data_IF_854443083802
#
_entry.id   IF_854443083802
#
_cell.length_a   1.000
_cell.length_b   1.000
_cell.length_c   1.000
_cell.angle_alpha   90.00
_cell.angle_beta   90.00
_cell.angle_gamma   90.00
#
_symmetry.space_group_name_H-M   'P 1'
#
loop_
_entity.id
_entity.type
_entity.pdbx_description
1 polymer ?
#
# COMPACT_ATOMS: atom_id res chain seq x y z
N UNK A 1 4.06 8.85 -14.43
CA UNK A 1 3.00 9.99 -13.81
C UNK A 1 2.52 9.42 -12.54
N UNK A 2 2.49 9.97 -11.69
CA UNK A 2 2.14 9.57 -10.15
C UNK A 2 1.03 9.02 -9.78
N UNK A 3 0.28 7.84 -9.44
CA UNK A 3 -1.04 7.43 -9.31
C UNK A 3 -1.25 7.44 -7.83
N UNK A 4 -2.92 7.57 -7.61
CA UNK A 4 -3.39 7.92 -6.05
C UNK A 4 -4.61 6.83 -5.97
N UNK A 5 -3.98 5.84 -4.87
CA UNK A 5 -4.73 4.98 -4.30
C UNK A 5 -5.27 5.08 -3.14
N UNK A 6 -6.64 5.16 -3.44
CA UNK A 6 -7.67 5.46 -2.41
C UNK A 6 -8.01 4.65 -1.61
N UNK A 7 -7.99 4.72 -0.48
CA UNK A 7 -8.61 3.17 0.50
C UNK A 7 -9.98 3.59 1.26
N UNK A 8 -10.45 2.44 0.84
CA UNK A 8 -11.91 1.90 1.43
C UNK A 8 -11.85 0.55 2.44
N UNK A 9 -12.42 1.42 3.83
CA UNK A 9 -11.91 0.13 5.02
C UNK A 9 -13.90 -0.04 5.18
N UNK A 10 -13.59 -1.45 4.93
CA UNK A 10 -15.07 -1.88 5.06
C UNK A 10 -15.07 -2.78 6.59
N UNK A 11 -14.48 -2.16 7.71
CA UNK A 11 -14.76 -2.33 8.75
C UNK A 11 -16.25 -2.36 9.86
N UNK A 12 -16.53 -3.08 10.17
CA UNK A 12 -18.00 -2.38 10.95
C UNK A 12 -17.81 -0.91 11.51
N UNK A 13 -16.84 -0.28 11.80
CA UNK A 13 -16.78 0.95 12.66
C UNK A 13 -16.75 1.66 11.66
N UNK A 14 -16.62 1.37 10.10
CA UNK A 14 -16.65 2.27 9.27
C UNK A 14 -17.97 2.43 8.66
N UNK A 15 -19.02 1.61 8.82
CA UNK A 15 -20.36 1.77 8.67
C UNK A 15 -21.06 2.79 9.49
N UNK A 16 -20.35 3.26 10.76
CA UNK A 16 -21.11 3.94 11.72
C UNK A 16 -20.44 5.07 11.71
N UNK A 17 -20.87 6.52 11.08
CA UNK A 17 -20.39 7.69 11.61
C UNK A 17 -19.21 8.86 10.37
N UNK A 18 -17.78 8.01 10.32
CA UNK A 18 -17.14 8.94 9.34
C UNK A 18 -16.96 7.99 8.08
N UNK A 19 -17.56 6.98 7.22
CA UNK A 19 -17.32 5.80 6.30
C UNK A 19 -17.91 6.38 5.07
N UNK A 20 -18.92 7.64 5.23
CA UNK A 20 -19.07 8.46 4.33
C UNK A 20 -18.33 8.85 3.82
N UNK A 21 -17.09 9.25 3.99
CA UNK A 21 -15.61 9.97 3.49
C UNK A 21 -14.95 8.51 2.71
N UNK A 22 -15.24 7.24 3.07
CA UNK A 22 -14.62 6.05 2.10
C UNK A 22 -14.84 5.87 0.77
N UNK A 23 -16.83 6.18 0.78
CA UNK A 23 -17.39 5.94 -0.60
C UNK A 23 -17.10 7.29 -1.20
N UNK A 24 -17.05 8.16 -0.87
CA UNK A 24 -16.98 9.22 -1.29
C UNK A 24 -15.54 8.77 -2.33
N UNK A 25 -14.31 8.06 -1.88
CA UNK A 25 -13.41 7.88 -2.84
C UNK A 25 -13.34 7.49 -4.03
N UNK A 26 -15.10 6.39 -4.29
CA UNK A 26 -15.15 6.12 -5.64
C UNK A 26 -15.82 7.14 -6.48
N UNK A 27 -16.05 8.42 -6.42
CA UNK A 27 -16.43 9.71 -6.77
C UNK A 27 -14.96 10.65 -7.01
N UNK A 28 -14.00 10.02 -6.53
CA UNK A 28 -12.84 11.26 -6.10
C UNK A 28 -11.96 10.54 -7.23
N UNK A 29 -10.64 11.99 -7.55
CA UNK A 29 -9.42 11.54 -8.59
C UNK A 29 -8.28 10.23 -8.30
N UNK A 30 -9.01 8.94 -7.39
CA UNK A 30 -8.30 8.00 -7.28
C UNK A 30 -7.48 7.45 -8.44
N UNK A 31 -6.54 7.08 -8.97
CA UNK A 31 -6.42 5.78 -9.88
C UNK A 31 -6.87 4.52 -9.85
N UNK A 32 -6.55 4.25 -8.53
CA UNK A 32 -6.85 2.75 -7.86
C UNK A 32 -7.30 2.77 -6.59
N UNK A 33 -8.27 1.75 -6.81
CA UNK A 33 -9.43 2.19 -5.07
C UNK A 33 -8.93 0.78 -4.16
N UNK A 34 -8.26 0.96 -3.15
CA UNK A 34 -8.12 -0.09 -2.37
C UNK A 34 -8.80 -0.72 -1.22
N UNK A 35 -9.38 -1.52 -1.42
CA UNK A 35 -10.29 -2.26 0.10
C UNK A 35 -10.23 -2.97 0.69
N UNK A 36 -10.31 -2.65 2.17
CA UNK A 36 -10.18 -3.73 2.71
C UNK A 36 -11.34 -3.65 3.83
N UNK A 37 -10.88 -4.94 4.19
CA UNK A 37 -12.34 -5.60 5.03
C UNK A 37 -11.77 -5.73 6.55
N UNK A 38 -10.34 -6.18 7.13
CA UNK A 38 -9.58 -6.68 8.57
C UNK A 38 -8.79 -5.09 8.42
N UNK A 39 -9.06 -5.07 9.96
CA UNK A 39 -8.47 -3.65 10.23
C UNK A 39 -6.89 -4.24 11.05
N UNK A 40 -5.90 -3.23 10.31
CA UNK A 40 -3.94 -4.30 10.58
C UNK A 40 -3.70 -3.13 11.25
N UNK A 41 -4.66 -2.19 12.13
CA UNK A 41 -4.08 -1.25 13.13
C UNK A 41 -3.24 -2.21 14.62
N UNK A 42 -2.44 -1.23 15.47
CA UNK A 42 -2.03 -2.17 16.62
C UNK A 42 -3.20 -2.10 17.40
N UNK A 43 -3.67 -3.51 18.24
CA UNK A 43 -4.87 -3.61 18.80
C UNK A 43 -6.36 -4.40 18.14
N UNK A 44 -6.25 -4.60 16.78
CA UNK A 44 -7.06 -4.86 15.82
C UNK A 44 -7.43 -6.51 16.11
N UNK A 45 -8.72 -6.61 16.67
CA UNK A 45 -9.28 -8.44 16.83
C UNK A 45 -8.66 -8.75 15.63
N UNK A 46 -8.49 -10.22 15.65
CA UNK A 46 -8.38 -11.17 14.62
C UNK A 46 -9.68 -11.67 14.01
N UNK A 47 -9.85 -11.33 12.58
CA UNK A 47 -11.11 -11.68 11.40
C UNK A 47 -10.59 -12.84 11.22
N UNK A 48 -11.87 -13.84 10.84
CA UNK A 48 -12.20 -15.23 10.20
C UNK A 48 -12.15 -14.90 8.77
N UNK A 49 -11.43 -15.77 8.33
CA UNK A 49 -12.08 -15.48 6.60
C UNK A 49 -13.48 -15.55 6.08
N UNK A 50 -14.32 -16.07 6.44
CA UNK A 50 -15.22 -15.65 6.52
C UNK A 50 -15.68 -14.89 6.73
N UNK A 51 -15.93 -14.14 7.88
CA UNK A 51 -16.00 -13.05 8.23
C UNK A 51 -15.80 -11.73 7.29
N UNK A 52 -14.31 -11.62 7.17
CA UNK A 52 -13.59 -10.93 5.86
C UNK A 52 -14.51 -10.74 4.37
N UNK A 53 -14.50 -12.29 3.97
CA UNK A 53 -15.62 -12.39 2.71
C UNK A 53 -16.82 -11.78 2.98
N UNK A 54 -17.56 -11.96 4.14
CA UNK A 54 -19.06 -11.43 4.01
C UNK A 54 -18.82 -9.89 4.14
N UNK A 55 -17.72 -9.04 4.86
CA UNK A 55 -17.63 -8.07 4.40
C UNK A 55 -17.65 -7.16 2.89
N UNK A 56 -16.67 -7.70 2.48
CA UNK A 56 -16.15 -7.57 1.04
C UNK A 56 -17.10 -7.79 -0.13
N UNK A 57 -17.75 -9.05 -0.10
CA UNK A 57 -18.43 -9.78 -0.84
C UNK A 57 -19.41 -8.83 -1.37
N UNK A 58 -20.20 -8.08 -0.93
CA UNK A 58 -21.39 -7.05 -1.13
C UNK A 58 -20.96 -5.90 -2.29
N UNK A 59 -19.94 -4.96 -1.48
CA UNK A 59 -19.03 -4.60 -2.37
C UNK A 59 -18.71 -4.73 -3.74
N UNK A 60 -17.77 -5.91 -3.36
CA UNK A 60 -17.22 -6.44 -4.91
C UNK A 60 -18.40 -7.16 -5.87
N UNK A 61 -19.68 -7.47 -5.51
CA UNK A 61 -20.66 -7.86 -6.08
C UNK A 61 -21.20 -6.23 -7.24
N UNK A 62 -20.80 -5.23 -6.06
CA UNK A 62 -21.60 -4.14 -6.66
C UNK A 62 -20.41 -3.54 -7.51
N UNK A 63 -19.17 -4.12 -7.97
CA UNK A 63 -18.14 -3.28 -8.55
C UNK A 63 -18.50 -3.37 -9.81
N UNK A 64 -18.82 -1.66 -10.25
CA UNK A 64 -18.59 -1.46 -11.60
C UNK A 64 -18.03 -0.48 -12.27
N UNK A 65 -16.85 0.10 -11.29
CA UNK A 65 -16.05 1.05 -11.39
C UNK A 65 -15.24 0.54 -12.59
N UNK A 66 -14.53 1.55 -13.27
CA UNK A 66 -13.55 1.24 -14.46
C UNK A 66 -12.04 1.71 -13.82
N UNK A 67 -12.05 2.30 -12.64
CA UNK A 67 -10.90 2.51 -11.78
C UNK A 67 -10.05 1.00 -11.81
N UNK A 68 -8.88 1.08 -11.84
CA UNK A 68 -7.78 -0.45 -10.86
C UNK A 68 -8.67 -0.65 -9.68
N UNK A 69 -8.79 -1.83 -9.58
CA UNK A 69 -9.36 -2.38 -8.24
C UNK A 69 -7.92 -3.02 -7.27
N UNK A 70 -7.94 -2.47 -6.13
CA UNK A 70 -6.63 -3.30 -5.26
C UNK A 70 -7.70 -4.00 -4.07
N UNK A 71 -7.10 -4.90 -3.82
CA UNK A 71 -7.98 -5.70 -2.25
C UNK A 71 -6.72 -5.85 -1.45
N UNK A 72 -6.82 -5.19 -0.72
CA UNK A 72 -5.85 -5.39 1.36
C UNK A 72 -6.33 -6.34 2.05
N UNK A 73 -5.47 -7.62 1.52
CA UNK A 73 -5.83 -8.80 2.65
C UNK A 73 -4.67 -9.49 2.66
N UNK A 74 -4.65 -10.31 3.79
CA UNK A 74 -3.32 -11.37 3.33
C UNK A 74 -3.97 -12.63 3.79
N UNK A 75 -4.66 -13.10 2.89
CA UNK A 75 -5.70 -14.60 2.86
C UNK A 75 -5.60 -14.70 1.30
N UNK A 76 -4.74 -15.99 1.10
CA UNK A 76 -5.00 -16.81 -0.69
C UNK A 76 -6.59 -16.60 -0.83
N UNK A 77 -7.32 -17.31 -0.26
CA UNK A 77 -8.52 -17.74 -0.23
C UNK A 77 -9.62 -16.66 -0.43
N UNK A 78 -8.98 -15.27 0.36
CA UNK A 78 -9.77 -14.33 -0.37
C UNK A 78 -9.53 -13.58 -1.50
N UNK A 79 -8.02 -13.73 -1.90
CA UNK A 79 -8.09 -13.46 -3.36
C UNK A 79 -8.80 -14.27 -4.59
N UNK A 80 -8.75 -15.76 -4.19
CA UNK A 80 -9.28 -16.65 -4.84
C UNK A 80 -11.09 -16.45 -5.17
N UNK A 81 -11.59 -16.30 -4.04
CA UNK A 81 -13.01 -15.91 -3.87
C UNK A 81 -13.50 -14.29 -5.06
N UNK A 82 -12.37 -13.49 -4.28
CA UNK A 82 -12.19 -12.34 -4.93
C UNK A 82 -12.36 -12.32 -6.83
N UNK A 83 -11.78 -13.34 -7.03
CA UNK A 83 -11.37 -13.34 -8.66
C UNK A 83 -12.31 -14.07 -9.12
N UNK A 84 -13.10 -14.97 -8.42
CA UNK A 84 -14.04 -15.32 -8.97
C UNK A 84 -15.29 -14.61 -9.39
N UNK A 85 -15.19 -13.31 -8.59
CA UNK A 85 -16.44 -12.19 -8.01
C UNK A 85 -16.12 -11.11 -9.27
N UNK A 86 -14.97 -10.66 -9.55
CA UNK A 86 -15.09 -9.51 -9.80
C UNK A 86 -13.46 -9.29 -11.49
N UNK A 87 -13.07 -11.22 -11.65
CA UNK A 87 -11.79 -10.81 -12.90
C UNK A 87 -10.48 -10.34 -11.69
N UNK A 88 -9.70 -9.71 -12.61
CA UNK A 88 -8.13 -9.18 -12.30
C UNK A 88 -8.34 -8.27 -11.81
N UNK A 89 -7.58 -8.17 -10.38
CA UNK A 89 -7.46 -7.33 -9.45
C UNK A 89 -5.81 -7.05 -8.69
N UNK A 90 -5.36 -5.74 -8.13
CA UNK A 90 -4.08 -5.77 -7.37
C UNK A 90 -4.57 -6.33 -6.17
N UNK A 91 -3.32 -7.61 -5.50
CA UNK A 91 -3.19 -7.80 -4.09
C UNK A 91 -2.34 -6.97 -3.35
N UNK A 92 -3.14 -6.65 -2.53
CA UNK A 92 -2.02 -5.14 -1.68
C UNK A 92 -1.61 -6.36 -0.35
N UNK A 93 -1.32 -6.87 0.17
CA UNK A 93 -0.86 -7.73 0.84
C UNK A 93 0.70 -7.34 2.02
N UNK A 94 0.06 -6.94 2.99
CA UNK A 94 0.97 -6.14 4.16
C UNK A 94 2.17 -7.16 4.36
N UNK A 95 1.70 -8.75 4.63
CA UNK A 95 2.48 -9.84 4.83
C UNK A 95 3.50 -10.15 3.78
N UNK A 96 3.44 -9.54 2.43
CA UNK A 96 3.93 -9.86 1.68
C UNK A 96 4.32 -11.38 1.37
N UNK A 97 3.34 -12.11 1.29
CA UNK A 97 2.95 -13.54 1.58
C UNK A 97 3.46 -14.77 2.92
N UNK A 98 3.73 -13.82 3.80
CA UNK A 98 4.34 -14.43 5.23
C UNK A 98 3.56 -15.29 5.90
N UNK A 99 2.17 -14.16 5.87
CA UNK A 99 0.95 -14.74 6.65
C UNK A 99 0.47 -16.12 6.28
N UNK A 100 0.67 -16.26 4.93
CA UNK A 100 -0.32 -17.25 4.09
C UNK A 100 0.65 -17.91 3.07
N UNK A 101 0.87 -19.09 3.17
CA UNK A 101 1.98 -20.01 2.29
C UNK A 101 1.08 -20.02 0.44
N UNK A 102 0.35 -20.25 0.86
CA UNK A 102 -0.45 -20.55 -0.21
C UNK A 102 -1.02 -18.62 -1.09
N UNK A 103 -0.17 -17.70 -1.07
CA UNK A 103 -0.98 -16.24 -1.43
C UNK A 103 0.25 -16.23 -2.83
N UNK A 104 1.35 -16.00 -2.80
CA UNK A 104 2.03 -16.18 -3.99
C UNK A 104 1.71 -17.10 -5.11
N UNK A 105 1.79 -18.10 -4.49
CA UNK A 105 1.16 -19.51 -5.60
C UNK A 105 0.14 -18.89 -6.08
N UNK A 106 -0.99 -18.94 -5.65
CA UNK A 106 -1.99 -17.98 -6.04
C UNK A 106 -2.16 -16.70 -7.25
N UNK A 107 -1.12 -15.67 -5.94
CA UNK A 107 -1.15 -14.64 -7.23
C UNK A 107 -0.68 -14.86 -8.68
N UNK A 108 0.38 -15.25 -8.87
CA UNK A 108 0.96 -15.99 -9.75
C UNK A 108 0.59 -17.23 -10.72
N UNK A 109 -0.22 -17.56 -9.96
CA UNK A 109 -1.32 -18.74 -10.92
C UNK A 109 -2.98 -18.36 -11.53
N UNK A 110 -2.73 -16.91 -10.92
CA UNK A 110 -4.07 -15.97 -11.32
C UNK A 110 -3.18 -15.04 -12.14
N UNK A 111 -2.20 -14.97 -12.07
CA UNK A 111 -1.79 -13.75 -13.15
C UNK A 111 -2.32 -12.34 -12.46
N UNK A 112 -2.18 -12.01 -11.58
CA UNK A 112 -2.47 -11.07 -10.75
C UNK A 112 -1.45 -9.75 -10.40
N UNK A 113 -1.42 -8.32 -10.66
CA UNK A 113 -0.60 -7.85 -9.84
C UNK A 113 -0.21 -7.58 -8.37
N UNK A 114 1.04 -7.11 -7.53
CA UNK A 114 0.67 -7.89 -6.27
C UNK A 114 1.42 -6.44 -5.50
N UNK A 115 1.25 -6.19 -4.23
CA UNK A 115 1.94 -5.27 -3.46
C UNK A 115 2.65 -5.63 -2.74
N UNK A 116 3.93 -5.83 -2.57
CA UNK A 116 4.92 -6.46 -1.30
C UNK A 116 5.36 -5.48 -0.46
N UNK A 117 4.44 -5.55 0.55
CA UNK A 117 5.49 -4.62 1.62
C UNK A 117 6.36 -5.42 3.07
N UNK A 118 7.00 -4.52 3.03
CA UNK A 118 7.96 -5.20 4.38
C UNK A 118 7.62 -4.44 5.70
N UNK A 119 7.31 -5.78 6.51
CA UNK A 119 6.92 -5.81 7.48
C UNK A 119 8.12 -6.58 8.76
N UNK A 120 7.99 -6.54 9.90
CA UNK A 120 8.55 -7.28 10.78
C UNK A 120 7.62 -7.20 11.84
N UNK A 121 7.37 -8.85 12.40
CA UNK A 121 6.25 -8.89 13.14
C UNK A 121 5.03 -9.08 12.90
N UNK A 122 3.87 -8.56 13.69
CA UNK A 122 2.39 -8.09 13.42
C UNK A 122 1.91 -7.01 14.11
N UNK A 123 1.15 -6.41 13.96
CA UNK A 123 0.87 -5.09 14.52
C UNK A 123 0.59 -4.75 16.24
N UNK A 124 0.24 -6.50 16.64
CA UNK A 124 1.12 -6.30 17.92
C UNK A 124 2.04 -6.39 18.45
N UNK A 125 3.26 -7.05 17.87
CA UNK A 125 4.70 -7.35 18.28
C UNK A 125 5.71 -6.51 17.75
N UNK A 126 5.32 -5.25 16.18
CA UNK A 126 6.42 -4.61 15.28
C UNK A 126 6.67 -3.42 16.21
N UNK A 127 6.21 -2.74 17.37
CA UNK A 127 6.65 -1.82 17.85
C UNK A 127 8.57 -2.14 18.89
N UNK A 128 7.96 -3.62 19.16
CA UNK A 128 9.29 -4.51 19.66
C UNK A 128 10.35 -5.13 19.14
N UNK A 129 10.08 -4.73 17.31
CA UNK A 129 10.93 -5.18 16.95
C UNK A 129 11.74 -4.31 15.79
N UNK A 130 11.24 -3.03 16.34
CA UNK A 130 12.48 -1.88 15.82
C UNK A 130 13.90 -2.34 16.12
N UNK A 131 14.86 -2.29 14.94
CA UNK A 131 16.03 -2.18 15.30
C UNK A 131 16.77 -0.69 14.85
N UNK A 132 16.89 0.66 15.93
CA UNK A 132 17.23 1.56 15.50
C UNK A 132 19.03 1.94 15.32
N UNK A 133 19.65 0.43 15.02
CA UNK A 133 20.88 0.74 15.17
C UNK A 133 21.31 0.77 13.43
N UNK A 134 20.16 -0.11 12.70
CA UNK A 134 20.39 -0.61 11.42
C UNK A 134 20.53 0.13 10.55
N UNK A 135 21.02 0.07 9.10
CA UNK A 135 21.09 0.97 7.73
C UNK A 135 19.71 0.03 7.23
N UNK A 136 18.53 1.19 7.82
CA UNK A 136 17.02 0.54 7.22
C UNK A 136 17.06 0.35 5.79
N UNK A 137 17.65 0.92 4.79
CA UNK A 137 17.77 1.01 3.56
C UNK A 137 18.53 -0.45 2.98
N UNK A 138 19.35 -0.73 3.49
CA UNK A 138 20.28 -1.95 3.21
C UNK A 138 19.19 -3.12 3.38
N UNK A 139 18.38 -3.00 5.07
CA UNK A 139 17.78 -3.96 5.28
C UNK A 139 16.33 -3.87 4.47
N UNK A 140 15.80 -3.13 3.71
CA UNK A 140 14.63 -3.11 3.16
C UNK A 140 15.28 -3.56 1.55
N UNK A 141 16.40 -3.47 1.19
CA UNK A 141 17.08 -3.81 -0.11
C UNK A 141 17.04 -5.20 -0.47
N UNK A 142 17.95 -5.85 1.50
CA UNK A 142 17.97 -7.31 0.85
C UNK A 142 16.42 -8.43 1.27
N UNK A 143 15.70 -7.33 1.60
CA UNK A 143 14.26 -7.88 2.36
C UNK A 143 13.77 -7.82 0.70
N UNK A 144 13.10 -7.47 -0.24
CA UNK A 144 13.05 -6.66 -1.45
C UNK A 144 13.59 -7.83 -2.76
N UNK A 145 15.12 -7.85 -2.03
CA UNK A 145 16.34 -9.05 -3.46
C UNK A 145 15.29 -10.62 -2.78
N UNK A 146 14.85 -11.09 -1.66
CA UNK A 146 14.31 -12.29 -1.19
C UNK A 146 12.98 -12.07 -2.29
N UNK A 147 12.54 -10.91 -1.84
CA UNK A 147 11.32 -11.12 -2.22
C UNK A 147 11.01 -11.25 -3.84
N UNK A 148 11.89 -10.38 -4.40
CA UNK A 148 12.12 -10.79 -5.97
C UNK A 148 12.43 -12.09 -6.42
N UNK A 149 12.87 -12.57 -5.79
CA UNK A 149 13.38 -14.38 -6.23
C UNK A 149 11.96 -14.98 -6.02
N UNK A 150 11.45 -15.03 -5.03
CA UNK A 150 10.39 -15.96 -4.41
C UNK A 150 9.01 -15.29 -5.31
N UNK A 151 8.74 -13.88 -5.61
CA UNK A 151 8.54 -13.54 -6.82
C UNK A 151 8.01 -14.45 -8.39
N UNK A 152 9.99 -14.39 -9.10
CA UNK A 152 9.98 -15.21 -10.20
C UNK A 152 9.70 -16.50 -9.85
N UNK A 153 9.83 -17.28 -8.83
CA UNK A 153 9.22 -18.87 -8.52
C UNK A 153 8.00 -19.06 -8.62
N UNK A 154 7.62 -17.59 -8.34
CA UNK A 154 5.84 -17.93 -8.45
C UNK A 154 5.09 -17.58 -9.98
N UNK A 155 6.08 -17.21 -10.65
CA UNK A 155 5.46 -16.30 -11.81
C UNK A 155 4.83 -14.90 -11.85
N UNK A 156 5.23 -14.11 -10.44
CA UNK A 156 4.42 -13.29 -10.24
C UNK A 156 5.54 -12.02 -10.68
N UNK A 157 4.76 -11.12 -12.56
CA UNK A 157 5.52 -10.17 -13.48
C UNK A 157 5.25 -8.96 -13.05
N UNK A 158 3.97 -9.16 -12.24
CA UNK A 158 3.83 -7.41 -12.03
C UNK A 158 3.83 -7.06 -10.25
N UNK A 159 4.43 -6.78 -9.61
CA UNK A 159 4.89 -6.24 -8.24
C UNK A 159 5.08 -5.21 -8.37
N UNK A 160 4.74 -4.22 -6.89
CA UNK A 160 5.15 -3.12 -6.45
C UNK A 160 5.74 -3.15 -5.46
N UNK A 161 6.61 -2.03 -5.01
CA UNK A 161 7.67 -2.09 -3.47
C UNK A 161 7.12 -0.91 -2.50
N UNK A 162 6.51 -1.67 -1.42
CA UNK A 162 6.82 -1.06 -0.47
C UNK A 162 7.05 -0.85 0.86
N UNK A 163 7.87 0.14 0.88
CA UNK A 163 8.54 -0.31 1.86
C UNK A 163 7.97 -0.34 3.49
N UNK A 164 6.76 -0.11 4.00
CA UNK A 164 5.92 -0.42 5.37
C UNK A 164 6.35 1.40 6.28
N UNK A 165 6.21 1.98 5.82
CA UNK A 165 6.16 3.31 6.99
C UNK A 165 5.15 2.65 8.13
N UNK A 166 6.49 3.17 9.27
CA UNK A 166 5.09 2.59 10.16
C UNK A 166 4.88 0.89 10.93
N UNK A 167 5.31 0.23 10.19
CA UNK A 167 5.70 -0.96 10.24
C UNK A 167 7.13 -1.47 11.12
N UNK A 168 7.32 -1.51 11.92
CA UNK A 168 8.39 -2.10 13.30
C UNK A 168 9.66 -1.15 12.58
N UNK A 169 9.56 0.45 12.25
CA UNK A 169 10.57 1.32 12.06
C UNK A 169 10.34 2.72 13.39
N UNK A 170 11.39 3.02 13.71
CA UNK A 170 11.28 4.31 14.15
C UNK A 170 11.08 5.53 12.98
N UNK A 171 10.47 6.03 13.99
CA UNK A 171 10.20 7.51 13.45
C UNK A 171 11.55 8.25 12.28
N UNK A 172 12.36 8.55 12.92
CA UNK A 172 14.16 8.56 12.28
C UNK A 172 14.13 7.83 11.28
N UNK A 173 13.97 6.13 11.66
CA UNK A 173 13.93 5.26 9.66
C UNK A 173 12.95 5.54 8.77
N UNK A 174 11.44 6.13 9.24
CA UNK A 174 10.52 6.36 8.51
C UNK A 174 10.85 7.83 7.51
N UNK A 175 11.51 8.90 8.16
CA UNK A 175 12.30 9.80 7.82
C UNK A 175 13.36 9.77 6.63
N UNK A 176 14.17 8.54 7.10
CA UNK A 176 15.38 8.50 6.24
C UNK A 176 15.02 7.82 5.04
N UNK A 177 14.19 6.81 5.25
CA UNK A 177 13.39 5.49 4.08
C UNK A 177 12.77 6.91 2.90
N UNK A 178 11.95 7.82 3.63
CA UNK A 178 11.82 9.02 2.36
C UNK A 178 12.76 9.62 1.82
N UNK A 179 13.70 10.08 2.60
CA UNK A 179 15.03 10.95 2.02
C UNK A 179 15.65 9.71 0.82
N UNK A 180 16.04 8.94 0.92
CA UNK A 180 16.84 7.49 0.34
C UNK A 180 15.93 6.77 -0.24
N UNK A 181 14.38 6.79 -0.42
CA UNK A 181 13.65 6.11 -1.49
C UNK A 181 14.32 6.03 -3.32
N UNK A 182 15.44 6.79 -3.63
CA UNK A 182 15.98 6.48 -5.28
C UNK A 182 16.59 5.52 -4.75
N UNK A 183 17.32 4.95 -3.86
CA UNK A 183 18.38 3.98 -3.35
C UNK A 183 17.21 2.32 -3.31
N UNK A 184 15.89 2.40 -3.09
CA UNK A 184 14.81 1.53 -3.14
C UNK A 184 14.83 1.01 -4.92
N UNK A 185 14.96 2.39 -5.68
CA UNK A 185 14.26 1.81 -6.80
C UNK A 185 15.11 0.62 -7.43
N UNK A 186 16.73 0.15 -7.46
CA UNK A 186 17.29 -0.63 -8.35
C UNK A 186 16.57 -2.05 -8.35
N UNK A 187 15.62 -1.93 -8.59
CA UNK A 187 14.68 -3.02 -8.96
C UNK A 187 13.78 -2.90 -10.15
N UNK A 188 13.75 -1.68 -10.73
CA UNK A 188 12.97 -1.28 -11.52
C UNK A 188 11.55 -1.19 -11.43
N UNK A 189 11.05 -1.43 -10.32
CA UNK A 189 9.77 -1.89 -9.25
C UNK A 189 9.23 -0.23 -9.22
N UNK A 190 7.55 -0.18 -9.31
CA UNK A 190 6.97 0.84 -9.00
C UNK A 190 6.80 0.98 -7.48
N UNK A 191 6.93 2.06 -6.84
CA UNK A 191 7.21 2.43 -5.35
C UNK A 191 5.92 2.87 -4.81
N UNK A 192 5.19 2.60 -3.80
CA UNK A 192 4.27 2.80 -3.67
C UNK A 192 4.57 2.81 -2.25
N UNK A 193 3.89 4.03 -1.62
CA UNK A 193 4.41 5.39 -0.27
C UNK A 193 2.68 5.61 0.56
N UNK A 194 2.45 4.62 1.33
CA UNK A 194 1.43 4.95 2.71
C UNK A 194 2.19 5.71 3.81
N UNK A 195 2.54 6.97 3.51
CA UNK A 195 2.12 8.02 4.72
C UNK A 195 1.38 8.43 5.16
N UNK A 196 -0.06 8.13 5.40
CA UNK A 196 -1.17 9.31 5.79
C UNK A 196 -1.29 8.39 6.87
N UNK A 197 -1.59 9.42 7.87
CA UNK A 197 -2.14 9.19 9.50
C UNK A 197 -1.50 8.41 10.12
N UNK A 198 -0.35 8.15 9.31
CA UNK A 198 1.14 7.69 10.44
C UNK A 198 1.20 7.83 11.58
N UNK A 199 1.65 7.83 13.10
CA UNK A 199 2.14 8.25 14.07
C UNK A 199 3.38 9.39 14.22
N UNK A 200 4.33 8.58 12.65
CA UNK A 200 5.60 9.54 12.78
C UNK A 200 5.31 11.17 11.93
N UNK A 201 4.38 11.25 11.17
CA UNK A 201 3.82 12.67 10.64
C UNK A 201 3.54 13.27 11.38
N UNK A 202 2.89 12.98 12.52
CA UNK A 202 2.25 14.05 13.65
C UNK A 202 1.27 14.99 12.88
N UNK A 203 0.62 14.34 12.00
CA UNK A 203 -0.70 14.73 11.36
C UNK A 203 -0.25 16.11 10.26
N UNK A 204 1.39 16.13 10.20
CA UNK A 204 1.86 16.86 8.57
C UNK A 204 1.83 15.92 7.23
N UNK A 205 0.98 14.94 7.17
CA UNK A 205 0.82 14.25 6.26
C UNK A 205 1.55 14.92 4.66
N UNK A 206 0.77 15.90 4.50
CA UNK A 206 1.72 17.18 2.77
C UNK A 206 2.84 16.88 2.87
N UNK A 207 3.46 17.45 3.77
CA UNK A 207 4.77 17.08 4.00
C UNK A 207 5.84 15.81 3.34
N UNK A 208 4.88 14.90 4.42
CA UNK A 208 5.81 13.62 3.58
C UNK A 208 5.42 12.91 2.25
N UNK A 209 4.06 13.60 2.22
CA UNK A 209 3.84 13.21 0.63
C UNK A 209 4.73 14.14 -0.11
N UNK A 210 4.83 14.83 0.04
CA UNK A 210 6.08 16.11 -1.17
C UNK A 210 7.97 15.14 -0.74
N UNK A 211 7.86 14.36 0.36
CA UNK A 211 9.45 14.11 0.33
C UNK A 211 8.83 12.97 -0.54
N UNK A 212 7.80 12.36 -0.33
CA UNK A 212 7.69 10.55 -1.00
C UNK A 212 8.17 10.97 -2.60
N UNK A 213 7.03 12.19 -3.23
CA UNK A 213 7.39 12.98 -4.74
C UNK A 213 8.42 12.58 -4.82
N UNK A 214 8.78 13.65 -4.25
CA UNK A 214 10.30 13.88 -4.74
C UNK A 214 11.51 13.37 -4.51
N UNK A 215 11.17 11.63 -3.98
CA UNK A 215 11.67 10.59 -3.23
C UNK A 215 11.47 9.71 -4.94
N UNK A 216 10.81 9.60 -5.68
CA UNK A 216 10.40 9.16 -6.71
C UNK A 216 9.11 8.08 -6.51
N UNK A 217 7.98 8.41 -5.97
CA UNK A 217 7.26 7.35 -5.37
C UNK A 217 6.24 7.34 -6.21
N UNK A 218 5.51 6.32 -6.94
CA UNK A 218 5.17 5.78 -8.51
C UNK A 218 3.88 6.02 -7.84
N UNK A 219 3.24 5.45 -6.31
CA UNK A 219 1.70 5.45 -5.93
C UNK A 219 2.20 5.98 -4.49
N UNK A 220 1.18 6.82 -4.22
CA UNK A 220 0.52 7.62 -2.80
C UNK A 220 -0.54 6.51 -2.69
N UNK A 221 -0.58 5.83 -1.03
CA UNK A 221 -1.55 4.96 -0.38
C UNK A 221 -2.33 5.95 0.06
N UNK A 222 -3.39 6.55 0.32
CA UNK A 222 -4.15 7.81 0.97
C UNK A 222 -5.70 7.58 1.38
N UNK A 223 -6.14 8.70 2.36
CA UNK A 223 -7.26 8.31 3.29
C UNK A 223 -8.21 9.76 2.47
N UNK A 224 -7.32 10.61 2.35
CA UNK A 224 -7.51 11.74 1.32
C UNK A 224 -7.48 11.92 0.07
N UNK A 225 -8.01 11.66 -0.73
CA UNK A 225 -7.64 11.66 -2.39
C UNK A 225 -7.54 12.98 -2.86
N UNK A 226 -8.26 14.04 -2.03
CA UNK A 226 -8.51 15.05 -2.88
C UNK A 226 -7.13 15.95 -2.49
N UNK A 227 -6.79 15.87 -1.12
CA UNK A 227 -5.87 16.79 -0.34
C UNK A 227 -4.26 15.95 -1.10
N UNK A 228 -4.15 14.35 -1.40
CA UNK A 228 -3.16 13.91 -1.53
C UNK A 228 -3.34 14.48 -3.06
N UNK A 229 -4.24 14.47 -4.17
CA UNK A 229 -4.53 15.48 -5.82
C UNK A 229 -3.65 16.58 -5.50
N UNK A 230 -3.84 17.56 -4.28
CA UNK A 230 -3.54 18.74 -4.37
C UNK A 230 -1.84 19.21 -4.11
N UNK A 231 -1.62 18.72 -3.31
CA UNK A 231 0.09 18.24 -3.10
C UNK A 231 0.60 17.56 -4.00
N UNK A 232 0.82 16.59 -4.53
CA UNK A 232 0.95 16.32 -6.09
C UNK A 232 0.83 17.56 -7.80
N UNK A 233 -0.18 18.12 -7.13
CA UNK A 233 -0.29 19.01 -8.82
C UNK A 233 0.76 20.37 -7.98
N UNK A 234 0.70 20.58 -7.32
CA UNK A 234 1.29 21.64 -6.31
C UNK A 234 2.77 21.39 -6.54
N UNK A 235 3.39 19.77 -6.21
CA UNK A 235 4.80 19.25 -7.02
C UNK A 235 5.34 19.26 -7.87
N UNK A 236 3.95 19.12 -9.09
CA UNK A 236 4.14 19.05 -10.49
C UNK A 236 4.61 21.05 -10.75
N UNK A 237 4.00 21.59 -10.33
CA UNK A 237 3.54 22.81 -11.09
C UNK A 237 5.45 23.51 -10.71
N UNK A 238 5.66 22.86 -9.12
CA UNK A 238 7.20 23.56 -8.87
C UNK A 238 8.10 22.55 -9.86
N UNK A 239 8.13 21.50 -10.53
CA UNK A 239 9.23 20.65 -11.12
C UNK A 239 9.18 21.24 -12.66
N UNK A 240 7.59 21.42 -13.15
CA UNK A 240 7.67 22.15 -14.69
C UNK A 240 8.21 23.22 -14.77
N UNK A 241 8.21 24.37 -13.71
CA UNK A 241 8.98 25.25 -13.72
C UNK A 241 10.29 25.22 -13.80
N UNK A 242 10.85 24.58 -13.39
CA UNK A 242 12.34 24.15 -13.13
C UNK A 242 13.05 24.24 -14.34
N UNK A 243 12.49 23.67 -15.28
CA UNK A 243 13.13 22.88 -17.02
C UNK A 243 13.15 23.74 -17.77
N UNK A 244 12.36 25.05 -18.08
CA UNK A 244 12.71 26.11 -18.55
C UNK A 244 13.94 27.25 -18.66
N UNK A 245 15.33 26.66 -17.84
CA UNK A 245 16.44 27.90 -17.81
C UNK A 245 17.82 27.27 -18.53
N UNK A 246 18.01 27.11 -19.59
CA UNK A 246 19.11 26.33 -20.14
C UNK A 246 20.37 27.92 -20.14
N UNK A 247 20.88 27.80 -19.09
CA UNK A 247 22.05 28.66 -19.52
C UNK A 247 23.50 28.23 -19.68
#
# INVERSE_FOLDING_TARGET
>A
MVQLMGIINLTPDSFWAPSRYNMAILNSRADIIDVGAVSTRPGAADVSVEEEWRRLEPFLRAWDNPRRLSIDTTSSEIVRRAYDCVGPFLVNDISAGEDDPEMLPTVGRLGLGYVAMHKRGNPRTMDSLCEPDCDIIEVLNSYFEEFSRKAEDCGICDWILDPGLGFAKTAEQNVEILRRLPELNRYGRPLLIGAADKRFTCGDTEKYHLMALRGGADILRVHDVDAAYRTYTQYKDEYAGGEDNPE
#
